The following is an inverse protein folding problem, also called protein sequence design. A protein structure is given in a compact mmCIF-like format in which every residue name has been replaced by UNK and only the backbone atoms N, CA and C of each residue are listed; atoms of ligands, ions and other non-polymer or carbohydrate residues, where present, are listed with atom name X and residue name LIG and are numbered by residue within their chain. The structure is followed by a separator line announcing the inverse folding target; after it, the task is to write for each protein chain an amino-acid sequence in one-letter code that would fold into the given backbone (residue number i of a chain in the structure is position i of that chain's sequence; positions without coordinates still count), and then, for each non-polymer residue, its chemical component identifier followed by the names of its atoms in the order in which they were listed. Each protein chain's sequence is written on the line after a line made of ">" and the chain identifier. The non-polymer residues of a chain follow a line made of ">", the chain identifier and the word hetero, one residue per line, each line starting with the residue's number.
data_IF_209017087570
#
_entry.id   IF_209017087570
#
_cell.length_a   1.000
_cell.length_b   1.000
_cell.length_c   1.000
_cell.angle_alpha   90.00
_cell.angle_beta   90.00
_cell.angle_gamma   90.00
#
_symmetry.space_group_name_H-M   'P 1'
#
loop_
_entity.id
_entity.type
_entity.pdbx_description
1 polymer ?
#
# COMPACT_ATOMS: atom_id res chain seq x y z
N UNK A 1 -17.48 -13.54 -17.84
CA UNK A 1 -16.77 -13.19 -16.63
C UNK A 1 -17.64 -11.92 -16.11
N UNK A 2 -18.30 -11.60 -14.70
CA UNK A 2 -18.70 -10.03 -14.09
C UNK A 2 -17.87 -9.21 -14.66
N UNK A 3 -18.29 -7.64 -14.90
CA UNK A 3 -17.40 -6.53 -14.77
C UNK A 3 -16.62 -6.86 -13.32
N UNK A 4 -17.03 -6.86 -12.03
CA UNK A 4 -16.69 -6.90 -11.08
C UNK A 4 -15.08 -7.69 -11.15
N UNK A 5 -15.20 -9.31 -11.71
CA UNK A 5 -14.34 -10.06 -11.89
C UNK A 5 -12.81 -9.26 -12.29
N UNK A 6 -13.25 -9.51 -13.80
CA UNK A 6 -12.38 -8.62 -14.74
C UNK A 6 -11.95 -7.58 -13.93
N UNK A 7 -12.25 -6.40 -13.37
CA UNK A 7 -11.60 -5.57 -12.33
C UNK A 7 -10.81 -5.77 -11.80
N UNK A 8 -10.93 -6.60 -10.72
CA UNK A 8 -10.27 -7.63 -9.78
C UNK A 8 -9.14 -8.30 -10.10
N UNK A 9 -9.26 -9.42 -11.84
CA UNK A 9 -8.43 -10.02 -11.97
C UNK A 9 -7.01 -8.95 -12.57
N UNK A 10 -7.35 -8.15 -13.41
CA UNK A 10 -6.82 -6.73 -14.40
C UNK A 10 -5.68 -6.28 -12.89
N UNK A 11 -6.67 -5.65 -11.79
CA UNK A 11 -5.85 -5.38 -10.74
C UNK A 11 -4.65 -6.25 -10.20
N UNK A 12 -5.05 -7.52 -10.07
CA UNK A 12 -4.38 -8.09 -9.21
C UNK A 12 -2.86 -8.74 -10.44
N UNK A 13 -3.03 -8.93 -11.46
CA UNK A 13 -1.93 -8.71 -12.66
C UNK A 13 -1.06 -7.49 -12.32
N UNK A 14 -1.80 -6.62 -12.49
CA UNK A 14 -0.82 -5.03 -12.46
C UNK A 14 -0.23 -5.16 -11.63
N UNK A 15 -0.58 -5.28 -10.07
CA UNK A 15 0.02 -5.39 -8.88
C UNK A 15 0.79 -6.81 -8.85
N UNK A 16 1.14 -7.87 -9.16
CA UNK A 16 2.30 -8.80 -10.14
C UNK A 16 3.34 -8.45 -10.37
N UNK A 17 2.89 -7.46 -11.29
CA UNK A 17 4.15 -7.14 -11.62
C UNK A 17 4.81 -5.58 -11.63
N UNK A 18 4.35 -5.04 -10.98
CA UNK A 18 4.83 -3.70 -10.21
C UNK A 18 6.17 -3.48 -9.77
N UNK A 19 6.66 -4.96 -8.65
CA UNK A 19 7.84 -4.89 -8.32
C UNK A 19 9.22 -5.12 -8.63
N UNK A 20 8.79 -5.75 -10.06
CA UNK A 20 10.08 -5.43 -11.16
C UNK A 20 10.00 -4.51 -11.23
N UNK A 21 9.63 -3.45 -11.84
CA UNK A 21 9.67 -2.19 -11.99
C UNK A 21 11.13 -1.13 -10.94
N UNK A 22 10.66 -1.68 -9.21
CA UNK A 22 10.99 -0.77 -8.16
C UNK A 22 12.00 -1.77 -7.69
N UNK A 23 12.56 -3.14 -8.76
CA UNK A 23 13.56 -3.96 -7.31
C UNK A 23 15.16 -3.13 -7.07
N UNK A 24 15.34 -1.98 -7.68
CA UNK A 24 16.73 -0.99 -6.90
C UNK A 24 16.08 0.27 -6.08
N UNK A 25 14.64 0.48 -6.01
CA UNK A 25 14.37 1.53 -5.28
C UNK A 25 14.15 0.57 -3.74
N UNK A 26 14.07 2.00 -2.65
CA UNK A 26 13.82 1.62 -1.11
C UNK A 26 12.33 1.61 -1.44
N UNK A 27 11.15 1.54 -2.23
CA UNK A 27 9.96 0.82 -2.41
C UNK A 27 9.90 -0.57 -2.46
N UNK A 28 11.41 -1.39 -3.05
CA UNK A 28 10.84 -2.51 -3.84
C UNK A 28 9.79 -3.51 -3.17
N UNK A 29 10.71 -4.06 -1.64
CA UNK A 29 9.87 -4.75 -0.76
C UNK A 29 8.55 -4.35 -0.66
N UNK A 30 7.91 -3.20 -0.11
CA UNK A 30 6.53 -2.93 -0.55
C UNK A 30 5.88 -3.16 -1.85
N UNK A 31 6.16 -2.85 -2.55
CA UNK A 31 5.44 -3.48 -3.72
C UNK A 31 5.69 -4.82 -3.81
N UNK A 32 6.74 -5.80 -3.56
CA UNK A 32 6.66 -6.75 -3.41
C UNK A 32 5.89 -7.70 -2.51
N UNK A 33 5.45 -7.30 -1.60
CA UNK A 33 4.78 -7.37 -0.28
C UNK A 33 3.31 -7.26 -1.07
N UNK A 34 2.61 -6.42 -1.99
CA UNK A 34 1.31 -6.28 -2.82
C UNK A 34 1.16 -7.65 -4.10
N UNK A 35 2.13 -7.25 -4.66
CA UNK A 35 2.86 -8.46 -6.06
C UNK A 35 2.38 -9.91 -4.96
N UNK A 36 2.95 -10.51 -4.32
CA UNK A 36 2.70 -11.43 -3.55
C UNK A 36 1.24 -11.68 -2.81
N UNK A 37 0.80 -10.75 -2.51
CA UNK A 37 -0.83 -11.23 -2.01
C UNK A 37 -1.65 -10.61 -2.93
N UNK A 38 -1.32 -10.26 -4.25
CA UNK A 38 -2.48 -10.24 -5.38
C UNK A 38 -2.05 -11.47 -5.88
N UNK A 39 -0.91 -12.17 -5.79
CA UNK A 39 -0.70 -13.95 -6.08
C UNK A 39 -1.43 -14.85 -5.20
N UNK A 40 -1.31 -14.35 -4.33
CA UNK A 40 -2.21 -15.32 -3.20
C UNK A 40 -3.73 -15.10 -3.42
N UNK A 41 -4.24 -13.98 -3.71
CA UNK A 41 -5.38 -13.57 -4.15
C UNK A 41 -5.97 -14.14 -5.69
N UNK A 42 -5.35 -14.23 -6.63
CA UNK A 42 -5.40 -15.06 -7.95
C UNK A 42 -5.73 -16.46 -7.45
N UNK A 43 -4.87 -16.97 -6.59
CA UNK A 43 -4.73 -18.79 -6.54
C UNK A 43 -5.88 -18.76 -5.09
N UNK A 44 -6.79 -17.81 -4.59
CA UNK A 44 -7.66 -18.01 -3.26
C UNK A 44 -8.75 -18.92 -3.72
N UNK A 45 -9.11 -18.54 -4.98
CA UNK A 45 -10.36 -19.33 -5.54
C UNK A 45 -10.44 -20.75 -5.74
N UNK A 46 -8.90 -21.34 -5.41
CA UNK A 46 -8.50 -22.65 -4.77
C UNK A 46 -8.64 -23.54 -3.20
N UNK A 47 -8.57 -22.22 -2.47
CA UNK A 47 -7.58 -22.13 -1.22
C UNK A 47 -9.29 -21.94 0.18
N UNK A 48 -10.05 -21.05 -0.53
CA UNK A 48 -11.52 -21.02 0.42
C UNK A 48 -11.20 -20.26 1.51
N UNK A 49 -9.97 -19.25 1.41
CA UNK A 49 -9.26 -18.28 2.66
C UNK A 49 -10.25 -16.72 2.58
N UNK A 50 -10.84 -16.37 3.62
CA UNK A 50 -11.00 -15.22 3.78
C UNK A 50 -10.14 -13.87 3.24
N UNK A 51 -10.55 -13.15 2.29
CA UNK A 51 -9.71 -12.19 1.63
C UNK A 51 -9.01 -11.53 2.92
N UNK A 52 -10.10 -10.99 3.78
CA UNK A 52 -9.27 -10.17 5.11
C UNK A 52 -8.31 -10.70 5.89
N UNK A 53 -8.14 -12.20 5.50
CA UNK A 53 -6.70 -12.79 6.50
C UNK A 53 -5.57 -12.45 5.75
N UNK A 54 -5.34 -12.51 4.40
CA UNK A 54 -4.30 -12.51 3.66
C UNK A 54 -4.17 -11.01 4.03
N UNK A 55 -5.26 -9.71 3.92
CA UNK A 55 -4.94 -8.56 3.76
C UNK A 55 -3.88 -8.39 5.12
N UNK A 56 -4.71 -8.97 6.43
CA UNK A 56 -4.49 -8.54 7.44
C UNK A 56 -3.37 -8.77 7.49
N UNK A 57 -2.32 -10.07 7.15
CA UNK A 57 -1.07 -10.20 7.06
C UNK A 57 -0.26 -9.19 6.34
N UNK A 58 -1.04 -8.84 5.08
CA UNK A 58 -0.39 -8.17 4.37
C UNK A 58 0.39 -6.76 4.78
N UNK A 59 -0.55 -5.98 5.85
CA UNK A 59 -0.77 -4.84 5.95
C UNK A 59 0.20 -4.62 7.33
N UNK A 60 0.44 -5.95 8.17
CA UNK A 60 2.28 -5.92 8.83
C UNK A 60 3.27 -6.00 8.10
N UNK A 61 3.41 -7.02 7.04
CA UNK A 61 4.53 -6.95 6.19
C UNK A 61 4.37 -4.90 5.64
N UNK A 62 3.44 -4.48 5.48
CA UNK A 62 3.87 -3.20 4.55
C UNK A 62 4.22 -2.52 5.66
N UNK A 63 3.76 -2.45 6.91
CA UNK A 63 4.40 -1.46 7.83
C UNK A 63 5.98 -1.81 8.17
N UNK A 64 6.23 -3.07 7.78
CA UNK A 64 7.72 -3.50 8.56
C UNK A 64 8.49 -2.74 6.74
N UNK A 65 8.36 -3.09 5.71
CA UNK A 65 8.69 -2.76 4.27
C UNK A 65 9.10 -1.33 4.03
N UNK A 66 8.22 -0.37 5.18
CA UNK A 66 8.65 0.96 5.12
C UNK A 66 9.72 1.65 6.28
N UNK A 67 10.24 0.53 7.00
CA UNK A 67 11.34 0.80 8.46
C UNK A 67 12.66 -0.02 7.65
N UNK A 68 13.59 1.07 7.91
CA UNK A 68 14.85 0.66 7.96
C UNK A 68 15.14 -0.45 8.69
N UNK A 69 15.18 -2.11 8.64
CA UNK A 69 15.29 -2.93 9.27
C UNK A 69 16.48 -2.96 10.32
N UNK A 70 17.45 -2.69 9.41
CA UNK A 70 19.34 -2.76 10.19
C UNK A 70 19.37 -1.75 11.17
N UNK A 71 18.07 -0.45 11.25
CA UNK A 71 18.07 0.14 12.25
C UNK A 71 17.21 -0.38 13.91
N UNK A 72 16.44 -1.36 13.66
CA UNK A 72 15.64 -1.99 14.51
C UNK A 72 16.83 -2.70 15.24
N UNK A 73 16.92 -2.59 16.60
CA UNK A 73 17.36 -4.00 17.38
C UNK A 73 16.76 -5.19 17.21
N UNK A 74 17.62 -6.20 17.23
CA UNK A 74 16.93 -7.58 17.28
C UNK A 74 15.33 -7.59 16.18
N UNK A 75 15.74 -7.02 15.09
CA UNK A 75 14.96 -7.47 13.80
C UNK A 75 14.78 -8.77 13.13
N UNK A 76 15.56 -9.46 13.70
CA UNK A 76 15.78 -11.52 13.49
C UNK A 76 14.23 -11.73 14.45
N UNK A 77 14.07 -11.25 15.44
CA UNK A 77 13.02 -11.77 16.23
C UNK A 77 11.67 -11.17 15.74
N UNK A 78 11.39 -9.90 15.07
CA UNK A 78 10.49 -9.16 14.69
C UNK A 78 9.63 -9.86 14.02
N UNK A 79 10.72 -10.36 12.41
CA UNK A 79 9.99 -10.67 11.73
C UNK A 79 9.04 -12.36 11.57
N UNK A 80 9.68 -13.08 12.94
CA UNK A 80 8.65 -14.50 12.93
C UNK A 80 7.92 -14.13 13.74
N UNK A 81 7.59 -12.79 14.94
CA UNK A 81 6.24 -12.47 15.46
C UNK A 81 5.64 -11.78 14.50
N UNK A 82 5.87 -11.41 13.98
CA UNK A 82 4.80 -10.51 12.66
C UNK A 82 4.18 -11.64 12.09
N UNK A 83 5.46 -12.65 11.73
CA UNK A 83 4.27 -13.68 10.62
C UNK A 83 3.17 -14.74 11.90
N UNK A 84 3.91 -14.95 12.82
CA UNK A 84 3.04 -15.64 14.16
C UNK A 84 1.76 -14.61 14.06
N UNK A 85 1.86 -13.75 14.56
CA UNK A 85 0.43 -12.78 14.61
C UNK A 85 -0.56 -13.03 13.57
N UNK A 86 0.50 -12.84 12.28
CA UNK A 86 -0.42 -13.12 10.73
C UNK A 86 -1.41 -13.99 10.75
N UNK A 87 -0.86 -15.19 11.20
CA UNK A 87 -1.28 -16.39 10.92
C UNK A 87 -2.36 -16.65 12.35
N UNK A 88 -2.20 -16.59 13.66
CA UNK A 88 -2.98 -16.66 14.44
C UNK A 88 -4.06 -15.90 14.93
N UNK A 89 -3.71 -14.28 14.59
CA UNK A 89 -4.75 -13.43 14.77
C UNK A 89 -6.12 -13.68 14.19
N UNK A 90 -6.03 -13.89 12.81
CA UNK A 90 -7.29 -14.56 12.33
C UNK A 90 -8.32 -15.42 12.55
N UNK A 91 -7.71 -16.25 13.21
CA UNK A 91 -8.31 -17.67 14.12
C UNK A 91 -8.95 -17.46 15.31
N UNK A 92 -8.55 -16.06 16.30
CA UNK A 92 -9.12 -15.68 17.31
C UNK A 92 -10.10 -14.47 17.48
N UNK A 93 -9.98 -13.84 16.00
CA UNK A 93 -10.89 -12.20 16.04
C UNK A 93 -12.27 -12.29 14.91
N UNK A 94 -12.92 -11.79 14.92
CA UNK A 94 -14.10 -11.45 14.05
C UNK A 94 -13.48 -10.50 12.70
N UNK A 95 -14.36 -10.95 11.69
CA UNK A 95 -14.01 -10.29 10.30
C UNK A 95 -14.17 -8.72 10.20
N UNK A 96 -15.25 -8.17 11.72
CA UNK A 96 -15.40 -7.18 11.49
C UNK A 96 -14.26 -6.15 12.33
N UNK A 97 -13.97 -7.02 13.52
CA UNK A 97 -12.38 -6.49 14.18
C UNK A 97 -11.29 -6.52 12.95
N UNK A 98 -10.83 -7.55 12.29
CA UNK A 98 -9.93 -7.53 11.28
C UNK A 98 -10.45 -6.31 10.46
N UNK A 99 -11.05 -5.74 10.00
CA UNK A 99 -11.64 -4.76 9.18
C UNK A 99 -11.26 -3.39 9.99
N UNK A 100 -11.07 -3.45 11.47
CA UNK A 100 -10.90 -2.36 12.28
C UNK A 100 -9.49 -2.22 12.26
N UNK A 101 -9.03 -3.37 12.07
CA UNK A 101 -7.26 -3.38 12.41
C UNK A 101 -7.02 -3.35 11.12
N UNK A 102 -7.52 -3.95 9.88
CA UNK A 102 -7.03 -2.96 8.37
C UNK A 102 -6.62 -1.74 8.28
N UNK A 103 -8.39 -0.87 8.67
CA UNK A 103 -8.18 0.55 8.63
C UNK A 103 -6.59 1.51 9.47
N UNK A 104 -6.51 0.51 10.99
CA UNK A 104 -5.60 1.68 11.47
C UNK A 104 -3.90 1.16 10.89
N UNK A 105 -3.96 0.18 10.36
CA UNK A 105 -2.24 -0.60 9.47
C UNK A 105 -2.43 0.47 8.43
N UNK A 106 -3.34 0.54 7.43
CA UNK A 106 -3.04 1.92 6.57
C UNK A 106 -3.21 2.90 6.82
N UNK A 107 -4.06 3.65 7.71
CA UNK A 107 -3.63 5.10 8.29
C UNK A 107 -2.20 5.07 8.82
N UNK A 108 -1.41 3.82 10.07
CA UNK A 108 0.08 3.91 9.75
C UNK A 108 0.93 4.31 8.70
N UNK A 109 0.61 3.24 8.20
CA UNK A 109 1.15 3.57 6.28
C UNK A 109 1.13 4.27 5.70
N UNK A 110 0.29 5.03 5.63
CA UNK A 110 0.11 6.72 5.32
C UNK A 110 0.49 7.34 6.01
N UNK A 111 0.89 7.92 7.50
CA UNK A 111 1.71 8.72 8.49
C UNK A 111 2.90 8.38 7.86
N UNK A 112 3.72 7.25 8.16
CA UNK A 112 5.04 6.83 7.37
C UNK A 112 5.07 7.40 6.26
N UNK A 113 4.27 7.10 5.02
CA UNK A 113 5.06 7.73 4.08
C UNK A 113 5.10 9.18 4.26
N UNK A 114 3.51 9.86 4.49
CA UNK A 114 3.63 11.20 4.63
C UNK A 114 5.17 12.10 5.75
N UNK A 115 5.04 11.47 6.62
CA UNK A 115 6.28 11.61 7.43
C UNK A 115 7.95 11.73 6.02
N UNK A 116 8.20 10.52 5.19
CA UNK A 116 9.41 10.36 3.78
C UNK A 116 8.68 11.11 2.74
N UNK A 117 7.68 12.22 2.68
CA UNK A 117 7.19 13.26 1.68
C UNK A 117 8.11 14.31 2.25
N UNK A 118 7.35 14.45 3.48
CA UNK A 118 7.94 15.77 4.47
C UNK A 118 9.48 15.48 4.61
N UNK A 119 9.79 14.49 4.87
CA UNK A 119 11.26 14.99 4.64
C UNK A 119 12.13 14.79 3.71
N UNK A 120 11.48 14.10 2.85
CA UNK A 120 12.12 14.33 0.90
C UNK A 120 12.37 15.45 0.61
N UNK A 121 11.02 16.14 1.29
CA UNK A 121 10.47 17.45 0.79
C UNK A 121 11.32 18.54 1.28
N UNK A 122 11.43 18.50 2.99
CA UNK A 122 12.49 19.21 2.88
C UNK A 122 14.11 19.54 2.88
N UNK A 123 14.54 17.70 2.90
CA UNK A 123 16.02 18.03 1.59
C UNK A 123 16.46 17.90 0.72
N UNK A 124 15.57 18.06 -0.07
CA UNK A 124 15.64 17.96 -1.92
C UNK A 124 15.12 19.52 -2.14
N UNK A 125 14.37 20.19 -1.67
CA UNK A 125 13.56 21.46 -2.10
C UNK A 125 12.67 20.94 -3.12
N UNK A 126 12.01 19.37 -3.27
CA UNK A 126 11.55 19.20 -4.39
C UNK A 126 10.43 18.53 -3.66
N UNK A 127 9.17 18.21 -4.27
CA UNK A 127 7.88 17.49 -4.30
C UNK A 127 8.19 16.21 -5.32
N UNK A 128 8.38 14.76 -4.68
CA UNK A 128 8.08 14.04 -5.61
C UNK A 128 6.93 13.35 -5.91
N UNK A 129 6.84 13.46 -7.43
CA UNK A 129 5.02 12.85 -7.56
C UNK A 129 4.71 11.45 -7.58
N UNK A 130 5.93 10.69 -7.22
CA UNK A 130 5.69 9.00 -7.01
C UNK A 130 5.27 8.86 -5.07
N UNK A 131 5.69 10.08 -4.29
CA UNK A 131 5.44 9.68 -3.23
C UNK A 131 3.89 10.17 -3.23
N UNK A 132 3.83 11.38 -3.81
CA UNK A 132 2.61 11.91 -3.97
C UNK A 132 1.03 11.03 -4.41
N UNK A 133 1.34 9.93 -5.52
CA UNK A 133 0.51 9.24 -6.18
C UNK A 133 0.92 7.94 -4.73
N UNK A 134 1.79 7.58 -4.07
CA UNK A 134 1.19 6.86 -3.20
C UNK A 134 0.62 6.77 -2.26
N UNK A 135 0.91 8.62 -1.77
CA UNK A 135 -0.36 9.00 -0.37
C UNK A 135 -1.65 8.90 -0.82
N UNK A 136 -1.83 8.48 -2.78
CA UNK A 136 -3.09 8.96 -3.02
C UNK A 136 -3.93 7.23 -2.85
N UNK A 137 -2.56 6.43 -2.87
CA UNK A 137 -2.93 4.78 -2.98
C UNK A 137 -3.25 4.78 -1.84
N UNK A 138 -2.44 5.10 -0.32
CA UNK A 138 -2.98 4.55 0.88
C UNK A 138 -4.43 5.32 1.31
N UNK A 139 -4.68 6.34 1.23
CA UNK A 139 -6.17 7.14 0.83
C UNK A 139 -6.88 6.22 0.57
N UNK A 140 -6.58 5.11 -0.95
CA UNK A 140 -8.34 5.19 -1.41
C UNK A 140 -7.67 3.34 -1.13
N UNK A 141 -7.13 2.89 -0.08
CA UNK A 141 -7.12 1.91 0.69
C UNK A 141 -8.00 2.22 1.98
N UNK A 142 -7.74 2.82 2.61
CA UNK A 142 -8.59 3.18 3.85
C UNK A 142 -9.75 3.57 3.74
N UNK A 143 -9.88 4.68 2.26
CA UNK A 143 -11.60 4.20 2.14
C UNK A 143 -12.36 2.97 1.70
N UNK A 144 -11.20 2.14 1.13
CA UNK A 144 -11.84 0.88 0.72
C UNK A 144 -12.57 0.13 2.09
N UNK A 145 -11.52 0.14 2.97
CA UNK A 145 -11.93 -0.64 4.20
C UNK A 145 -13.07 0.11 5.20
N UNK A 146 -13.13 1.33 4.98
CA UNK A 146 -14.05 2.21 5.87
C UNK A 146 -15.42 1.95 4.78
N UNK A 147 -15.45 2.05 3.95
CA UNK A 147 -16.69 1.64 3.02
C UNK A 147 -17.18 -0.15 3.38
N UNK A 148 -16.30 -1.34 3.19
CA UNK A 148 -16.36 -2.50 3.53
C UNK A 148 -17.26 -2.23 5.20
N UNK A 149 -16.34 -1.33 6.43
CA UNK A 149 -16.61 -1.68 7.72
C UNK A 149 -18.46 -0.54 7.94
N UNK A 150 -18.88 0.25 7.31
CA UNK A 150 -20.10 0.44 7.15
C UNK A 150 -21.09 0.77 6.39
N UNK A 151 -21.17 -0.79 5.97
CA UNK A 151 -22.01 -1.64 5.19
C UNK A 151 -22.74 -0.50 4.38
N UNK A 152 -21.96 0.28 3.66
CA UNK A 152 -22.59 1.84 2.88
C UNK A 152 -23.60 0.87 1.79
N UNK A 153 -24.88 1.40 1.54
CA UNK A 153 -25.66 0.22 0.54
C UNK A 153 -25.22 0.86 -1.04
N UNK A 154 -24.25 1.98 -1.01
CA UNK A 154 -23.88 2.74 -2.13
C UNK A 154 -22.02 1.99 -2.06
N UNK A 155 -21.58 0.67 -1.16
CA UNK A 155 -20.54 0.39 -1.06
C UNK A 155 -19.82 -0.50 -2.19
N UNK A 156 -20.90 -1.44 -3.14
CA UNK A 156 -20.62 -1.79 -4.02
C UNK A 156 -19.45 -1.09 -5.38
N UNK A 157 -20.55 0.17 -5.65
CA UNK A 157 -19.94 1.25 -6.74
C UNK A 157 -18.83 1.74 -6.15
N UNK A 158 -18.85 2.38 -4.66
CA UNK A 158 -17.16 2.82 -4.14
C UNK A 158 -16.30 1.69 -4.44
N UNK A 159 -16.51 0.31 -3.89
CA UNK A 159 -15.62 -0.38 -4.16
C UNK A 159 -14.86 -0.35 -5.77
N UNK A 160 -16.24 -0.49 -6.66
CA UNK A 160 -15.38 -0.29 -7.80
C UNK A 160 -14.54 0.38 -8.62
N UNK A 161 -15.11 2.06 -7.82
CA UNK A 161 -14.02 3.21 -8.16
C UNK A 161 -12.79 3.34 -7.48
N UNK A 162 -13.00 2.69 -6.25
CA UNK A 162 -11.64 2.61 -5.77
C UNK A 162 -10.87 1.57 -6.56
N UNK A 163 -11.27 0.50 -6.61
CA UNK A 163 -10.41 -0.75 -7.56
C UNK A 163 -10.19 -0.03 -8.83
N UNK A 164 -10.85 0.57 -9.83
CA UNK A 164 -10.49 1.04 -10.85
C UNK A 164 -9.62 2.02 -10.65
N UNK A 165 -9.59 2.91 -9.80
CA UNK A 165 -8.56 4.37 -9.33
C UNK A 165 -7.36 3.16 -8.64
N UNK A 166 -7.06 2.66 -8.01
CA UNK A 166 -6.24 1.43 -8.45
C UNK A 166 -5.46 1.13 -9.13
N UNK A 167 -6.17 0.77 -9.97
CA UNK A 167 -5.27 0.06 -11.29
C UNK A 167 -4.90 1.27 -11.96
N UNK A 168 -5.32 2.54 -11.95
CA UNK A 168 -4.80 3.43 -12.83
C UNK A 168 -3.06 4.03 -11.93
N UNK A 169 -3.38 3.83 -10.57
CA UNK A 169 -2.04 4.25 -10.01
C UNK A 169 -1.05 2.87 -10.14
N UNK A 170 -1.38 1.99 -10.33
CA UNK A 170 -0.70 1.20 -10.59
C UNK A 170 0.02 0.41 -12.04
N UNK A 171 -0.90 1.33 -12.69
CA UNK A 171 -0.29 1.75 -14.22
C UNK A 171 0.90 3.08 -13.89
N UNK A 172 0.47 3.99 -13.27
CA UNK A 172 1.66 4.91 -12.81
C UNK A 172 2.97 4.25 -12.40
N UNK A 173 2.90 3.50 -11.10
CA UNK A 173 3.54 1.98 -11.03
C UNK A 173 5.11 1.65 -12.10
N UNK A 174 3.79 1.37 -12.72
CA UNK A 174 4.46 0.31 -13.37
C UNK A 174 5.47 1.35 -14.79
N UNK A 175 5.27 2.66 -14.87
CA UNK A 175 5.90 3.17 -15.70
C UNK A 175 7.31 4.18 -14.97
N UNK A 176 6.71 5.02 -13.50
CA UNK A 176 7.05 5.22 -13.14
C UNK A 176 7.63 4.65 -11.59
N UNK A 177 9.02 5.15 -11.48
CA UNK A 177 9.89 4.81 -9.48
C UNK A 177 10.02 5.66 -8.90
N UNK A 178 10.81 5.47 -7.89
CA UNK A 178 11.29 6.81 -7.10
C UNK A 178 12.60 7.64 -7.61
N UNK A 179 12.86 7.22 -8.99
CA UNK A 179 14.00 7.72 -8.72
C UNK A 179 13.48 8.60 -10.48
N UNK A 180 12.63 8.00 -11.15
CA UNK A 180 12.73 8.26 -12.72
C UNK A 180 11.23 9.09 -12.35
N UNK A 181 10.53 9.37 -11.40
CA UNK A 181 9.33 10.54 -11.68
C UNK A 181 9.08 11.79 -11.41
N UNK A 182 9.00 12.45 -12.26
CA UNK A 182 8.54 13.82 -12.19
C UNK A 182 8.66 14.58 -10.64
N UNK A 183 9.59 15.29 -10.51
CA UNK A 183 9.55 16.20 -9.17
C UNK A 183 9.78 17.68 -9.70
N UNK A 184 8.75 18.44 -8.51
CA UNK A 184 8.66 19.66 -8.80
C UNK A 184 9.30 20.51 -8.03
N UNK A 185 9.80 21.88 -8.38
CA UNK A 185 10.54 22.58 -7.15
C UNK A 185 9.11 23.44 -6.42
N UNK A 186 9.23 23.54 -5.26
CA UNK A 186 8.60 23.79 -4.15
C UNK A 186 8.95 26.00 -4.43
N UNK A 187 7.97 26.74 -5.24
CA UNK A 187 8.42 27.94 -5.36
C UNK A 187 8.23 28.17 -4.03
N UNK A 188 9.47 29.32 -4.36
CA UNK A 188 9.68 30.46 -2.72
C UNK A 188 11.05 30.18 -2.09
N UNK A 189 11.82 29.47 -2.69
CA UNK A 189 13.37 29.43 -1.82
C UNK A 189 14.72 30.16 -2.79
N UNK A 190 13.94 30.51 -4.18
CA UNK A 190 15.06 31.92 -4.84
C UNK A 190 15.10 33.10 -4.67
N UNK A 191 14.36 33.50 -3.61
CA UNK A 191 14.51 34.92 -3.55
C UNK A 191 15.05 35.42 -2.26
N UNK A 192 15.77 34.71 -1.61
CA UNK A 192 16.57 35.61 -0.41
C UNK A 192 18.25 34.58 -0.60
N UNK A 193 18.81 35.25 -1.03
CA UNK A 193 20.37 35.83 -1.31
C UNK A 193 20.86 36.63 -2.25
N UNK A 194 20.26 38.21 -2.14
CA UNK A 194 21.09 39.14 -2.59
C UNK A 194 21.08 40.49 -1.55
N UNK A 195 22.18 40.40 -1.29
CA UNK A 195 22.64 41.33 -0.28
C UNK A 195 22.67 41.20 0.75
#
# INVERSE_FOLDING_TARGET
>A
MSIPLLIGFIGNLIWLVIPFRQVRTSFFFFFLIYGISSAIMLIDSFILIHPAYIYLGQGFFLIVSLYDLGKIPNYKFFFPGVLLTSIILPLVISVGIITIILILQHVIIFFIILKRIIVYSNENDKLNLFHFVLLMFEISAIMRFVVVAGNIKTGIIFFYLTAAFSILIGVFFLYYNVENSPKFSMAGKDIVDTD
#
